data_IF_497286429892
#
_entry.id   IF_497286429892
#
_cell.length_a   1.000
_cell.length_b   1.000
_cell.length_c   1.000
_cell.angle_alpha   90.00
_cell.angle_beta   90.00
_cell.angle_gamma   90.00
#
_symmetry.space_group_name_H-M   'P 1'
#
loop_
_entity.id
_entity.type
_entity.pdbx_description
1 polymer ?
#
# COMPACT_ATOMS: atom_id res chain seq x y z
N UNK A 1 -10.79 17.52 14.15
CA UNK A 1 -10.87 16.77 12.64
C UNK A 1 -12.94 16.57 12.07
N UNK A 2 -12.83 16.71 11.06
CA UNK A 2 -14.19 16.51 10.07
C UNK A 2 -14.55 14.92 9.42
N UNK A 3 -15.98 15.35 9.53
CA UNK A 3 -16.20 13.51 9.61
C UNK A 3 -16.16 13.80 7.42
N UNK A 4 -16.13 12.95 7.25
CA UNK A 4 -16.20 12.41 5.65
C UNK A 4 -15.89 11.24 5.10
N UNK A 5 -16.90 10.80 3.90
CA UNK A 5 -17.23 9.30 3.48
C UNK A 5 -16.91 9.21 2.00
N UNK A 6 -15.79 9.21 1.44
CA UNK A 6 -15.27 8.85 0.18
C UNK A 6 -16.51 8.29 -1.34
N UNK A 7 -17.53 7.84 -0.54
CA UNK A 7 -18.70 7.24 -1.26
C UNK A 7 -19.69 8.46 -1.31
N UNK A 8 -18.98 9.74 -0.35
CA UNK A 8 -20.28 10.78 -0.44
C UNK A 8 -19.82 11.99 -0.72
N UNK A 9 -20.06 12.46 -1.78
CA UNK A 9 -19.41 13.96 -2.50
C UNK A 9 -19.62 14.84 -2.17
N UNK A 10 -20.77 15.33 -1.54
CA UNK A 10 -21.30 16.68 -0.38
C UNK A 10 -20.58 16.25 0.92
N UNK A 11 -20.45 15.28 1.44
CA UNK A 11 -19.39 14.87 2.83
C UNK A 11 -17.94 15.35 2.42
N UNK A 12 -17.39 14.73 1.27
CA UNK A 12 -15.46 15.35 0.90
C UNK A 12 -15.29 16.93 0.73
N UNK A 13 -16.69 17.56 -0.45
CA UNK A 13 -16.76 18.90 -0.10
C UNK A 13 -16.33 19.38 1.11
N UNK A 14 -17.55 18.92 2.28
CA UNK A 14 -17.13 19.60 3.55
C UNK A 14 -16.32 19.40 4.20
N UNK A 15 -15.50 18.34 3.60
CA UNK A 15 -14.13 18.02 4.64
C UNK A 15 -13.10 18.54 4.10
N UNK A 16 -12.78 18.91 2.73
CA UNK A 16 -12.27 19.51 1.96
C UNK A 16 -11.89 20.91 2.22
N UNK A 17 -13.11 21.57 2.75
CA UNK A 17 -13.51 23.16 2.72
C UNK A 17 -11.79 23.73 3.29
N UNK A 18 -11.36 24.62 2.78
CA UNK A 18 -9.85 24.93 3.54
C UNK A 18 -8.80 24.06 3.45
N UNK A 19 -8.98 23.42 3.23
CA UNK A 19 -7.70 22.29 2.69
C UNK A 19 -6.81 22.70 1.48
N UNK A 20 -5.18 22.82 1.86
CA UNK A 20 -3.99 22.97 0.81
C UNK A 20 -3.77 21.64 0.27
N UNK A 21 -3.92 20.79 0.83
CA UNK A 21 -3.38 19.78 0.61
C UNK A 21 -4.10 18.26 0.94
N UNK A 22 -4.32 16.85 0.05
CA UNK A 22 -5.08 16.12 0.42
C UNK A 22 -4.24 14.67 0.13
N UNK A 23 -4.28 13.92 1.22
CA UNK A 23 -3.57 12.47 0.88
C UNK A 23 -4.59 11.49 0.88
N UNK A 24 -4.55 10.77 -0.14
CA UNK A 24 -5.24 9.15 -0.60
C UNK A 24 -4.90 8.51 -0.33
N UNK A 25 -5.55 7.65 0.69
CA UNK A 25 -4.65 6.19 1.16
C UNK A 25 -5.88 5.42 1.68
N UNK A 26 -6.82 4.93 0.82
CA UNK A 26 -7.50 4.21 0.84
C UNK A 26 -7.21 2.75 0.37
N UNK A 27 -8.06 1.56 1.15
CA UNK A 27 -7.89 0.25 0.99
C UNK A 27 -9.37 -0.87 0.64
N UNK A 28 -9.48 -1.09 -0.83
CA UNK A 28 -10.73 -1.76 -1.16
C UNK A 28 -11.25 -2.67 0.00
N UNK A 29 -10.90 -3.01 0.67
CA UNK A 29 -11.69 -4.16 1.69
C UNK A 29 -12.15 -5.24 0.73
N UNK A 30 -12.99 -5.38 0.96
CA UNK A 30 -14.31 -6.40 0.29
C UNK A 30 -14.46 -5.75 -1.46
N UNK A 31 -14.56 -4.73 -1.49
CA UNK A 31 -14.96 -4.19 -2.94
C UNK A 31 -13.61 -3.31 -3.17
N UNK A 32 -13.15 -4.40 -4.39
CA UNK A 32 -12.14 -3.34 -4.84
C UNK A 32 -12.11 -2.31 -5.37
N UNK A 33 -13.03 -1.97 -5.98
CA UNK A 33 -13.18 -0.63 -6.79
C UNK A 33 -14.19 0.33 -5.96
N UNK A 34 -13.88 0.22 -4.84
CA UNK A 34 -14.06 1.57 -3.95
C UNK A 34 -12.87 2.18 -3.93
N UNK A 35 -11.54 1.92 -4.03
CA UNK A 35 -10.17 2.27 -4.09
C UNK A 35 -10.20 3.19 -4.96
N UNK A 36 -10.96 2.98 -6.32
CA UNK A 36 -10.71 3.48 -7.58
C UNK A 36 -12.02 4.62 -7.53
N UNK A 37 -13.10 4.56 -6.95
CA UNK A 37 -14.31 5.73 -6.86
C UNK A 37 -14.06 6.17 -5.58
N UNK A 38 -13.08 6.27 -4.56
CA UNK A 38 -12.98 6.90 -3.44
C UNK A 38 -11.88 7.69 -3.77
N UNK A 39 -10.41 7.08 -4.58
CA UNK A 39 -9.59 8.14 -5.09
C UNK A 39 -9.92 9.25 -6.36
N UNK A 40 -11.27 8.83 -7.16
CA UNK A 40 -11.40 9.62 -7.84
C UNK A 40 -12.64 10.68 -7.60
N UNK A 41 -13.25 10.36 -6.47
CA UNK A 41 -14.49 11.33 -5.76
C UNK A 41 -13.80 12.59 -5.21
N UNK A 42 -12.74 12.07 -4.29
CA UNK A 42 -11.60 12.62 -3.62
C UNK A 42 -10.84 14.08 -4.29
N UNK A 43 -10.77 13.16 -5.90
CA UNK A 43 -9.72 14.00 -6.34
C UNK A 43 -10.83 15.23 -7.01
N UNK A 44 -11.62 14.61 -7.13
CA UNK A 44 -13.20 15.75 -8.19
C UNK A 44 -13.37 16.56 -7.29
N UNK A 45 -13.07 16.46 -5.51
CA UNK A 45 -14.23 17.56 -4.51
C UNK A 45 -12.70 18.55 -4.00
N UNK A 46 -11.30 17.58 -4.50
CA UNK A 46 -10.30 18.55 -4.36
C UNK A 46 -10.32 19.74 -5.44
N UNK A 47 -9.92 19.26 -6.34
CA UNK A 47 -10.40 20.11 -7.63
C UNK A 47 -11.19 21.59 -7.36
N UNK A 48 -12.78 21.03 -7.14
CA UNK A 48 -13.91 21.41 -6.85
C UNK A 48 -13.77 22.55 -5.44
N UNK A 49 -12.72 22.39 -4.48
CA UNK A 49 -12.05 22.96 -3.35
C UNK A 49 -11.01 23.71 -3.32
N UNK A 50 -10.06 24.31 -4.73
CA UNK A 50 -9.07 24.41 -5.09
C UNK A 50 -8.00 23.72 -4.20
N UNK A 51 -8.05 22.83 -3.79
CA UNK A 51 -6.92 21.84 -3.48
C UNK A 51 -5.89 22.10 -4.14
N UNK A 52 -4.36 22.47 -3.85
CA UNK A 52 -3.25 22.54 -4.33
C UNK A 52 -2.37 21.87 -4.58
N UNK A 53 -2.53 20.30 -3.90
CA UNK A 53 -1.95 19.26 -4.13
C UNK A 53 -2.70 17.82 -3.66
N UNK A 54 -2.63 17.07 -4.41
CA UNK A 54 -3.21 15.86 -4.22
C UNK A 54 -2.18 14.60 -4.30
N UNK A 55 -2.00 14.17 -2.97
CA UNK A 55 -1.00 12.75 -2.71
C UNK A 55 -1.77 11.78 -2.85
N UNK A 56 -1.24 10.37 -3.26
CA UNK A 56 -2.30 9.15 -3.46
C UNK A 56 -1.17 7.58 -3.39
N UNK A 57 -1.38 7.07 -2.24
CA UNK A 57 -0.81 5.57 -1.97
C UNK A 57 -1.46 4.74 -3.04
N UNK A 58 -0.59 4.63 -4.33
CA UNK A 58 -0.94 3.46 -4.83
C UNK A 58 0.21 2.16 -4.67
N UNK A 59 0.25 1.41 -5.49
CA UNK A 59 1.37 -0.21 -5.23
C UNK A 59 2.41 -0.30 -6.52
N UNK A 60 3.49 -0.65 -5.77
CA UNK A 60 4.82 -0.84 -6.84
C UNK A 60 4.60 -1.56 -8.33
N UNK A 61 3.65 -2.29 -8.01
CA UNK A 61 3.48 -3.56 -9.54
C UNK A 61 2.39 -2.22 -10.23
N UNK A 62 1.83 -1.49 -9.97
CA UNK A 62 0.58 -0.98 -10.78
C UNK A 62 0.91 -0.49 -12.32
N UNK A 63 0.90 -1.24 -13.32
CA UNK A 63 0.84 -1.36 -14.43
C UNK A 63 -0.69 -1.85 -15.13
N UNK A 64 -0.31 -1.64 -16.53
CA UNK A 64 -1.74 -1.90 -17.37
C UNK A 64 -1.73 -3.08 -17.62
N UNK A 65 -0.47 -4.04 -17.49
CA UNK A 65 -0.31 -5.45 -17.89
C UNK A 65 -0.70 -6.59 -16.42
N UNK A 66 -1.14 -5.55 -15.59
CA UNK A 66 -1.30 -6.62 -13.92
C UNK A 66 -3.13 -5.93 -13.73
N UNK A 67 -3.70 -4.97 -14.72
CA UNK A 67 -5.11 -4.88 -14.23
C UNK A 67 -6.03 -6.22 -14.23
N UNK A 68 -5.43 -7.50 -15.02
CA UNK A 68 -6.14 -8.91 -14.67
C UNK A 68 -6.96 -8.73 -12.95
N UNK A 69 -5.49 -8.04 -12.01
CA UNK A 69 -6.23 -8.04 -10.78
C UNK A 69 -6.65 -6.72 -10.33
N UNK A 70 -7.85 -7.37 -10.15
CA UNK A 70 -9.25 -6.09 -9.21
C UNK A 70 -8.23 -5.19 -8.94
N UNK A 71 -7.71 -5.46 -7.88
CA UNK A 71 -6.84 -4.09 -6.42
C UNK A 71 -5.68 -3.71 -7.70
N UNK A 72 -4.84 -4.39 -8.33
CA UNK A 72 -4.55 -3.51 -9.41
C UNK A 72 -5.04 -2.57 -10.68
N UNK A 73 -5.75 -3.07 -11.06
CA UNK A 73 -6.71 -2.27 -11.78
C UNK A 73 -7.47 -0.84 -10.84
N UNK A 74 -8.38 -0.94 -10.06
CA UNK A 74 -8.92 -0.13 -9.10
C UNK A 74 -7.61 0.82 -9.05
N UNK A 75 -6.25 0.57 -8.74
CA UNK A 75 -5.26 1.55 -7.92
C UNK A 75 -5.05 2.11 -9.70
N UNK A 76 -4.89 1.50 -10.76
CA UNK A 76 -4.35 2.14 -12.10
C UNK A 76 -5.64 2.77 -12.23
N UNK A 77 -6.27 3.01 -12.77
CA UNK A 77 -7.69 3.68 -12.93
C UNK A 77 -7.88 4.79 -11.77
N UNK A 78 -7.77 4.57 -10.69
CA UNK A 78 -7.71 5.60 -9.39
C UNK A 78 -6.43 6.70 -9.70
N UNK A 79 -5.64 6.13 -10.32
CA UNK A 79 -4.17 7.00 -10.64
C UNK A 79 -4.56 7.97 -11.80
N UNK A 80 -5.31 7.54 -12.63
CA UNK A 80 -5.34 8.12 -13.98
C UNK A 80 -6.35 8.98 -13.78
N UNK A 81 -7.85 8.79 -12.85
CA UNK A 81 -8.72 9.83 -12.60
C UNK A 81 -8.24 10.67 -11.64
N UNK A 82 -7.01 10.75 -11.06
CA UNK A 82 -6.30 11.96 -10.38
C UNK A 82 -5.37 12.78 -11.01
N UNK A 83 -4.96 12.29 -12.40
CA UNK A 83 -4.27 12.73 -13.29
C UNK A 83 -5.41 13.81 -14.00
N UNK A 84 -6.69 13.37 -14.87
CA UNK A 84 -7.49 13.79 -15.14
C UNK A 84 -8.22 15.28 -14.75
N UNK A 85 -7.83 15.37 -13.31
CA UNK A 85 -8.54 16.16 -12.23
C UNK A 85 -7.77 17.58 -12.63
N UNK A 86 -6.41 17.54 -13.40
CA UNK A 86 -6.00 18.90 -13.40
C UNK A 86 -5.07 19.69 -12.41
N UNK A 87 -5.76 18.58 -10.99
CA UNK A 87 -4.79 19.07 -9.67
C UNK A 87 -3.65 18.90 -9.84
N UNK A 88 -2.58 19.63 -8.95
CA UNK A 88 -1.15 19.24 -9.28
C UNK A 88 -1.24 18.14 -8.27
N UNK A 89 -0.46 16.74 -8.60
CA UNK A 89 -0.53 15.26 -8.02
C UNK A 89 1.05 15.05 -7.50
N UNK A 90 1.25 13.72 -6.60
CA UNK A 90 1.87 12.76 -6.29
C UNK A 90 1.66 11.45 -5.85
N UNK A 91 1.98 11.02 -7.36
CA UNK A 91 1.68 9.34 -7.08
C UNK A 91 2.53 8.27 -6.41
N UNK A 92 2.42 7.95 -5.59
CA UNK A 92 3.61 7.46 -4.73
C UNK A 92 3.28 5.55 -5.34
N UNK A 93 4.10 5.05 -5.89
CA UNK A 93 3.87 3.81 -5.81
C UNK A 93 4.86 3.10 -4.75
N UNK A 94 4.28 2.23 -3.76
CA UNK A 94 4.81 1.65 -2.63
C UNK A 94 5.42 0.65 -2.92
N UNK A 95 6.42 -0.14 -2.03
CA UNK A 95 6.21 -1.57 -2.30
C UNK A 95 5.68 -1.76 -0.54
N UNK A 96 5.73 -3.41 0.05
CA UNK A 96 4.90 -3.44 0.70
C UNK A 96 5.57 -2.46 2.22
N UNK A 97 4.47 -2.13 3.13
CA UNK A 97 4.83 -2.03 4.73
C UNK A 97 4.88 -3.04 5.62
N UNK A 98 5.81 -2.52 6.25
CA UNK A 98 6.62 -3.31 7.66
C UNK A 98 5.29 -3.68 8.59
N UNK A 99 4.44 -2.57 8.64
CA UNK A 99 2.87 -3.02 9.18
C UNK A 99 2.30 -3.73 9.22
N UNK A 100 2.31 -4.22 7.97
CA UNK A 100 1.63 -5.17 7.44
C UNK A 100 1.85 -6.58 7.63
N UNK A 101 3.04 -6.84 8.35
CA UNK A 101 3.05 -8.26 8.47
C UNK A 101 2.68 -9.18 9.98
N UNK A 102 1.58 -7.78 10.51
CA UNK A 102 1.17 -8.88 11.56
C UNK A 102 -0.19 -9.02 10.86
N UNK A 103 -0.22 -9.17 9.66
CA UNK A 103 -2.06 -9.53 9.22
C UNK A 103 -1.25 -11.34 8.90
N UNK A 104 -0.26 -11.70 8.96
CA UNK A 104 0.15 -13.23 8.53
C UNK A 104 0.20 -13.96 10.02
N UNK A 105 0.45 -13.45 11.15
CA UNK A 105 0.44 -13.83 12.55
C UNK A 105 -0.72 -14.16 13.43
N UNK A 106 -0.85 -15.25 14.10
CA UNK A 106 -2.51 -15.43 14.56
C UNK A 106 -1.59 -16.14 15.77
N UNK A 107 -1.80 -15.88 17.29
CA UNK A 107 -1.58 -15.98 18.06
C UNK A 107 -0.02 -16.87 17.89
N UNK A 108 0.24 -17.88 18.44
CA UNK A 108 1.75 -18.56 18.06
C UNK A 108 1.92 -19.34 16.42
N UNK A 109 1.33 -18.90 15.33
CA UNK A 109 1.40 -19.18 14.32
C UNK A 109 1.38 -17.98 13.31
N UNK A 110 3.21 -17.50 12.24
CA UNK A 110 2.86 -17.06 11.49
C UNK A 110 2.66 -17.96 10.10
N UNK A 111 1.70 -17.55 9.24
CA UNK A 111 1.01 -18.64 7.91
C UNK A 111 1.33 -17.58 6.74
N UNK A 112 2.52 -18.31 6.32
CA UNK A 112 3.28 -17.89 4.89
C UNK A 112 2.07 -18.73 3.77
N UNK A 113 1.33 -18.17 2.68
CA UNK A 113 0.71 -18.52 1.85
C UNK A 113 1.40 -18.81 0.38
N UNK A 114 1.94 -19.69 0.09
CA UNK A 114 2.48 -19.68 -1.52
C UNK A 114 3.55 -19.38 -1.73
N UNK A 115 4.64 -19.13 -2.63
CA UNK A 115 5.86 -19.07 -2.73
C UNK A 115 6.89 -17.90 -2.54
N UNK A 116 5.99 -17.08 -2.71
CA UNK A 116 6.35 -15.52 -2.91
C UNK A 116 7.84 -15.62 -3.31
N UNK A 117 8.16 -15.67 -4.53
CA UNK A 117 9.58 -16.03 -5.16
C UNK A 117 10.60 -15.20 -5.38
N UNK A 118 9.93 -13.26 -4.73
CA UNK A 118 10.75 -12.26 -5.33
C UNK A 118 10.84 -11.91 -3.90
N UNK A 119 11.89 -11.00 -3.61
CA UNK A 119 12.09 -10.26 -2.93
C UNK A 119 11.54 -8.85 -2.99
N UNK A 120 11.17 -8.39 -1.69
CA UNK A 120 10.28 -7.12 -1.88
C UNK A 120 11.14 -5.71 -0.84
N UNK A 121 11.30 -4.30 -1.67
CA UNK A 121 11.68 -3.60 -0.06
C UNK A 121 11.05 -3.36 0.58
N UNK A 122 11.17 -3.35 1.77
CA UNK A 122 10.06 -3.46 2.50
C UNK A 122 10.20 -1.79 3.69
N UNK A 123 8.82 -1.28 3.44
CA UNK A 123 8.75 0.31 3.61
C UNK A 123 8.58 0.03 5.20
N UNK A 124 9.00 1.35 6.10
CA UNK A 124 8.14 1.91 7.07
C UNK A 124 7.23 2.64 7.21
N UNK A 125 6.12 2.57 7.79
CA UNK A 125 4.98 3.78 7.60
C UNK A 125 5.67 5.00 8.05
N UNK A 126 6.71 5.30 8.76
CA UNK A 126 7.15 6.32 9.25
C UNK A 126 8.06 7.16 8.22
N UNK A 127 8.79 6.34 7.50
CA UNK A 127 9.41 6.78 6.50
C UNK A 127 8.73 7.46 5.52
N UNK A 128 7.43 6.10 5.02
CA UNK A 128 6.43 7.07 3.91
C UNK A 128 5.94 7.89 4.21
N UNK A 129 5.21 8.02 5.15
CA UNK A 129 4.76 9.55 5.71
C UNK A 129 5.95 10.88 5.79
N UNK A 130 7.08 10.58 6.31
CA UNK A 130 8.08 11.48 5.97
C UNK A 130 8.30 12.36 4.61
N UNK A 131 8.07 10.75 3.64
CA UNK A 131 8.45 11.03 2.18
C UNK A 131 6.89 12.28 1.71
N UNK A 132 5.51 11.56 2.26
CA UNK A 132 4.59 12.07 1.64
C UNK A 132 4.50 13.73 2.25
N UNK A 133 5.01 13.98 3.46
CA UNK A 133 5.12 15.58 3.93
C UNK A 133 5.81 16.29 3.26
N UNK A 134 7.03 15.69 3.09
CA UNK A 134 8.46 16.54 2.03
C UNK A 134 7.73 17.02 0.69
N UNK A 135 6.69 15.93 0.10
CA UNK A 135 6.11 16.28 -1.00
C UNK A 135 5.52 17.21 -1.32
N UNK A 136 4.62 18.01 -0.28
CA UNK A 136 3.84 18.87 -0.21
C UNK A 136 4.38 20.34 -0.05
N UNK A 137 5.90 20.05 0.43
CA UNK A 137 7.08 21.30 0.84
C UNK A 137 8.23 21.26 -0.70
N UNK A 138 7.95 19.94 -1.73
CA UNK A 138 8.42 20.19 -3.13
C UNK A 138 8.18 20.24 -3.83
N UNK A 139 8.03 21.19 -4.95
CA UNK A 139 7.38 22.02 -5.79
C UNK A 139 7.60 20.84 -7.26
N UNK A 140 9.11 20.79 -7.10
CA UNK A 140 9.63 19.39 -7.88
C UNK A 140 8.96 17.83 -8.06
N UNK A 141 7.89 17.68 -6.83
CA UNK A 141 7.46 16.40 -6.71
C UNK A 141 6.24 16.59 -7.34
N UNK A 142 5.85 17.69 -8.29
CA UNK A 142 4.29 17.80 -8.54
C UNK A 142 4.33 17.24 -9.91
N UNK A 143 3.11 16.80 -10.32
CA UNK A 143 2.66 15.97 -11.45
C UNK A 143 4.02 14.66 -11.77
N UNK A 144 4.26 14.30 -10.50
CA UNK A 144 5.19 12.81 -10.39
C UNK A 144 4.62 11.85 -9.86
N UNK A 145 5.21 10.69 -10.50
CA UNK A 145 4.71 8.85 -9.80
C UNK A 145 5.88 8.53 -9.44
N UNK A 146 6.05 9.01 -8.32
CA UNK A 146 7.63 8.09 -6.91
C UNK A 146 7.44 6.73 -6.70
N UNK A 147 8.70 5.86 -7.10
CA UNK A 147 8.58 4.83 -6.46
C UNK A 147 9.08 4.74 -4.81
N UNK A 148 8.28 4.16 -4.35
CA UNK A 148 8.99 4.17 -3.15
C UNK A 148 9.45 2.42 -2.49
N UNK A 149 10.65 2.64 -2.16
CA UNK A 149 11.55 1.47 -1.75
C UNK A 149 12.00 1.77 -0.47
N UNK A 150 11.65 0.51 0.33
CA UNK A 150 12.59 0.46 1.59
C UNK A 150 14.43 -0.10 1.18
N UNK A 151 15.07 0.33 2.24
CA UNK A 151 16.47 0.15 2.13
C UNK A 151 16.83 -1.49 2.10
N UNK A 152 16.19 -2.50 1.87
CA UNK A 152 16.20 -3.85 1.82
C UNK A 152 15.53 -4.70 1.43
N UNK A 153 16.03 -5.38 0.46
CA UNK A 153 15.56 -6.56 -0.46
C UNK A 153 15.32 -7.83 0.71
N UNK A 154 13.67 -8.06 0.69
CA UNK A 154 13.94 -9.52 1.73
C UNK A 154 12.20 -10.00 1.22
N UNK A 155 12.96 -11.28 1.04
CA UNK A 155 11.74 -12.01 0.44
C UNK A 155 10.55 -12.01 1.80
N UNK A 156 9.31 -12.52 1.21
CA UNK A 156 8.12 -12.78 2.22
C UNK A 156 8.77 -13.49 3.57
N UNK A 157 9.04 -14.79 2.99
CA UNK A 157 9.67 -15.61 4.19
C UNK A 157 10.98 -14.99 5.52
N UNK A 158 11.89 -14.28 4.92
CA UNK A 158 12.77 -13.21 5.20
C UNK A 158 12.49 -12.09 6.24
N UNK A 159 11.12 -11.51 6.04
CA UNK A 159 10.46 -10.15 6.33
C UNK A 159 9.92 -11.06 7.65
N UNK A 160 9.06 -12.07 7.59
CA UNK A 160 8.10 -12.48 8.37
C UNK A 160 8.89 -13.23 9.42
N UNK A 161 10.23 -14.05 9.50
CA UNK A 161 11.04 -14.58 10.28
C UNK A 161 11.12 -13.31 11.04
N UNK A 162 12.12 -12.13 10.36
CA UNK A 162 12.71 -11.21 10.74
C UNK A 162 11.94 -10.29 11.56
N UNK A 163 10.69 -9.70 11.41
CA UNK A 163 9.42 -9.58 12.79
C UNK A 163 9.19 -10.84 13.63
N UNK A 164 9.06 -11.84 13.77
CA UNK A 164 8.80 -12.87 14.83
C UNK A 164 9.73 -13.41 15.77
N UNK A 165 11.04 -13.15 14.67
CA UNK A 165 12.17 -13.24 15.84
C UNK A 165 12.30 -11.97 17.07
N UNK A 166 11.78 -10.75 16.57
CA UNK A 166 11.60 -9.84 17.68
C UNK A 166 10.33 -9.47 18.21
N UNK A 167 9.03 -9.26 17.69
CA UNK A 167 7.79 -9.00 18.08
C UNK A 167 6.82 -10.62 18.68
N UNK A 168 7.26 -12.16 17.55
CA UNK A 168 6.99 -12.87 18.32
C UNK A 168 7.55 -13.89 18.50
N UNK A 169 8.67 -14.03 19.12
CA UNK A 169 9.90 -14.77 19.20
C UNK A 169 8.99 -16.80 19.40
N UNK A 170 7.73 -17.03 19.93
CA UNK A 170 7.06 -18.23 20.07
C UNK A 170 6.33 -18.68 18.94
N UNK A 171 5.60 -18.11 17.97
CA UNK A 171 5.46 -18.32 16.69
C UNK A 171 6.30 -18.94 15.60
N UNK A 172 5.47 -19.98 15.22
CA UNK A 172 5.76 -21.13 14.21
C UNK A 172 5.73 -20.24 13.13
N UNK A 173 6.73 -20.34 12.27
CA UNK A 173 6.42 -20.25 10.84
C UNK A 173 5.86 -21.65 9.97
N UNK A 174 4.86 -21.01 9.23
CA UNK A 174 4.30 -22.48 8.70
C UNK A 174 4.09 -21.91 7.42
N UNK A 175 4.62 -22.81 6.33
CA UNK A 175 4.28 -22.42 5.38
C UNK A 175 3.04 -23.19 4.22
N UNK A 176 2.22 -22.77 3.76
CA UNK A 176 0.86 -23.62 2.86
C UNK A 176 0.67 -22.81 1.31
N UNK A 177 0.48 -24.32 0.86
CA UNK A 177 0.23 -23.87 -0.95
C UNK A 177 -1.12 -22.85 -0.47
N UNK A 178 -1.11 -22.42 -1.65
CA UNK A 178 -2.28 -21.97 -2.31
C UNK A 178 -3.76 -22.73 -2.68
N UNK A 179 -3.35 -24.35 -3.29
CA UNK A 179 -4.68 -24.89 -3.34
C UNK A 179 -4.90 -25.37 -1.90
N UNK A 180 -4.00 -25.63 -0.87
CA UNK A 180 -4.31 -26.17 0.22
C UNK A 180 -5.36 -25.65 0.98
N UNK A 181 -5.09 -24.25 0.56
CA UNK A 181 -5.15 -22.65 1.27
C UNK A 181 -6.84 -22.63 0.79
N UNK A 182 -6.91 -23.25 -0.24
CA UNK A 182 -8.35 -22.64 -1.12
C UNK A 182 -9.25 -24.02 -0.63
N UNK A 183 -9.04 -25.54 -0.75
CA UNK A 183 -9.73 -26.48 0.21
C UNK A 183 -10.02 -26.02 1.50
N UNK A 184 -9.59 -25.17 2.32
CA UNK A 184 -9.27 -24.96 3.84
C UNK A 184 -10.38 -23.93 3.67
N UNK A 185 -10.65 -23.09 2.82
CA UNK A 185 -10.86 -21.57 2.67
C UNK A 185 -13.02 -22.07 2.65
N UNK A 186 -12.72 -22.94 1.49
CA UNK A 186 -14.01 -23.56 1.12
C UNK A 186 -14.66 -24.33 2.30
N UNK A 187 -13.97 -25.70 3.09
CA UNK A 187 -14.91 -25.98 3.31
C UNK A 187 -14.96 -25.93 5.22
N UNK A 188 -14.31 -24.83 5.53
CA UNK A 188 -14.15 -23.76 6.67
C UNK A 188 -15.24 -23.09 6.72
N UNK A 189 -15.62 -22.40 5.73
CA UNK A 189 -16.42 -21.11 5.50
C UNK A 189 -15.82 -19.84 5.61
N UNK A 190 -14.19 -19.57 5.59
CA UNK A 190 -13.81 -18.78 5.88
C UNK A 190 -13.23 -17.50 5.09
N UNK A 191 -14.72 -16.89 5.40
CA UNK A 191 -14.67 -15.65 3.87
C UNK A 191 -13.19 -14.64 3.95
N UNK A 192 -12.74 -14.25 5.40
CA UNK A 192 -11.53 -13.63 5.28
C UNK A 192 -10.42 -14.82 4.27
N UNK A 193 -10.28 -15.79 4.04
CA UNK A 193 -9.33 -16.68 3.67
C UNK A 193 -9.92 -16.57 2.27
N UNK A 194 -11.01 -16.76 1.71
CA UNK A 194 -11.42 -16.61 0.64
C UNK A 194 -11.27 -15.39 0.31
N UNK A 195 -11.09 -14.45 0.80
CA UNK A 195 -11.11 -13.01 0.15
C UNK A 195 -9.92 -12.45 0.09
N UNK A 196 -8.88 -13.46 0.57
CA UNK A 196 -6.97 -13.27 0.76
C UNK A 196 -6.70 -13.82 -0.18
N UNK A 197 -7.61 -15.09 -0.94
CA UNK A 197 -6.55 -15.63 -2.06
C UNK A 197 -6.20 -15.21 -3.24
N UNK A 198 -6.94 -14.39 -3.95
CA UNK A 198 -6.73 -13.65 -4.86
C UNK A 198 -5.64 -12.93 -5.23
N UNK A 199 -5.13 -12.52 -3.90
CA UNK A 199 -4.06 -11.56 -3.76
C UNK A 199 -2.93 -12.74 -3.32
N UNK A 200 -2.81 -13.69 -2.84
CA UNK A 200 -1.79 -14.47 -2.84
C UNK A 200 -1.32 -15.54 -4.06
N UNK A 201 -2.39 -15.32 -4.89
CA UNK A 201 -2.00 -15.95 -6.42
C UNK A 201 -1.59 -14.90 -7.62
N UNK A 202 -1.90 -13.39 -7.10
CA UNK A 202 -1.46 -12.55 -7.94
C UNK A 202 -0.05 -11.98 -7.31
N UNK A 203 0.32 -12.98 -5.74
CA UNK A 203 1.88 -11.92 -5.54
C UNK A 203 2.70 -13.21 -5.99
N UNK A 204 2.34 -14.65 -6.39
CA UNK A 204 3.20 -15.85 -7.05
C UNK A 204 3.36 -15.66 -8.33
N UNK A 205 1.80 -15.05 -9.24
CA UNK A 205 2.16 -14.60 -10.48
C UNK A 205 2.91 -13.08 -11.19
N UNK A 206 2.89 -11.93 -10.43
CA UNK A 206 3.19 -11.26 -10.35
C UNK A 206 4.26 -10.64 -10.31
N UNK A 207 5.91 -10.76 -10.50
CA UNK A 207 6.96 -10.42 -10.52
C UNK A 207 6.71 -8.78 -10.02
N UNK A 208 7.24 -7.97 -8.26
CA UNK A 208 6.80 -6.89 -8.21
C UNK A 208 8.48 -6.04 -8.72
N UNK A 209 8.31 -6.02 -9.77
CA UNK A 209 9.73 -5.81 -10.79
C UNK A 209 9.42 -4.20 -10.44
N UNK A 210 9.82 -3.28 -9.83
CA UNK A 210 9.44 -1.94 -10.29
C UNK A 210 9.67 -1.92 -11.33
N UNK A 211 8.64 -0.72 -12.34
CA UNK A 211 8.37 -0.58 -13.38
C UNK A 211 9.13 0.93 -13.69
N UNK A 212 9.80 1.54 -12.81
CA UNK A 212 10.75 2.46 -12.59
C UNK A 212 11.61 2.67 -11.40
N UNK A 213 12.13 3.39 -11.02
CA UNK A 213 13.67 3.99 -10.03
C UNK A 213 12.89 4.73 -9.12
N UNK A 214 13.63 4.41 -7.58
CA UNK A 214 12.92 5.23 -6.55
C UNK A 214 14.25 6.29 -6.64
N UNK A 215 15.08 6.38 -6.97
CA UNK A 215 16.46 7.34 -7.03
C UNK A 215 15.75 8.92 -7.42
N UNK A 216 14.53 9.06 -8.15
CA UNK A 216 14.09 10.20 -8.28
C UNK A 216 13.45 10.46 -7.18
N UNK A 217 12.89 9.68 -5.67
CA UNK A 217 12.06 9.92 -5.49
C UNK A 217 12.78 10.23 -3.85
N UNK A 218 13.74 9.45 -4.21
CA UNK A 218 14.83 9.65 -2.95
C UNK A 218 15.45 11.50 -3.00
N UNK A 219 15.95 11.27 -4.26
CA UNK A 219 16.89 13.09 -4.33
C UNK A 219 15.86 13.74 -4.12
N UNK A 220 14.47 13.78 -4.50
CA UNK A 220 13.73 14.92 -3.93
C UNK A 220 13.01 14.78 -2.83
N UNK A 221 13.04 13.59 -2.00
CA UNK A 221 12.07 13.29 -0.30
C UNK A 221 13.07 13.02 0.23
N UNK A 222 14.14 12.03 0.30
CA UNK A 222 14.63 11.64 1.15
C UNK A 222 14.77 10.19 0.84
N UNK A 223 15.41 9.22 1.38
CA UNK A 223 15.02 7.80 1.07
C UNK A 223 15.28 7.37 2.52
N UNK A 224 13.95 6.25 2.59
CA UNK A 224 13.48 5.25 3.20
C UNK A 224 15.32 4.93 3.63
N UNK A 225 14.97 4.80 5.39
CA UNK A 225 16.32 4.39 6.18
C UNK A 225 15.97 3.34 7.06
N UNK A 226 14.68 2.87 7.35
CA UNK A 226 14.45 2.13 8.65
C UNK A 226 14.38 1.03 8.08
N UNK A 227 15.64 -0.18 8.38
CA UNK A 227 15.34 -1.56 8.51
C UNK A 227 14.47 -2.55 9.06
N UNK A 228 14.27 -3.26 8.54
CA UNK A 228 12.50 -4.66 9.36
C UNK A 228 13.06 -4.53 10.70
N UNK A 229 14.38 -5.08 10.86
CA UNK A 229 14.82 -5.48 12.10
C UNK A 229 14.60 -3.97 12.60
N UNK A 230 15.11 -3.07 12.73
CA UNK A 230 15.31 -1.37 13.77
C UNK A 230 13.61 -1.46 13.63
N UNK A 231 12.83 -0.93 12.84
CA UNK A 231 11.44 -1.18 13.21
C UNK A 231 10.91 -1.89 14.04
N UNK A 232 11.17 -3.13 13.87
CA UNK A 232 10.43 -4.35 14.59
C UNK A 232 11.29 -4.15 16.10
N UNK A 233 12.00 -3.32 16.21
CA UNK A 233 12.61 -3.39 17.41
C UNK A 233 11.81 -1.97 18.20
N UNK A 234 11.83 -1.14 17.54
CA UNK A 234 11.32 0.42 18.06
C UNK A 234 9.65 0.01 18.27
N UNK A 235 8.54 -1.36 17.86
CA UNK A 235 7.57 -1.94 18.39
C UNK A 235 7.76 -2.48 19.71
N UNK A 236 8.70 -2.60 20.42
CA UNK A 236 8.74 -3.37 21.53
C UNK A 236 8.96 -2.54 22.89
N UNK A 237 9.07 -0.95 22.29
CA UNK A 237 9.31 -0.02 23.25
C UNK A 237 7.91 0.19 23.54
N UNK A 238 7.45 0.64 24.55
CA UNK A 238 5.81 1.13 25.31
C UNK A 238 5.79 2.57 25.21
#
# INVERSE_FOLDING_TARGET
MVSGDVEDPDSLDNALAGCQGVHINLHGLSDPDLERRGAALTAQAAARGGVERVTYLSGASVCEENCWYAGTRARFLGEAAIRETGVPYTIFRAHFFNETLHNFVRGKMALLIGKHPHPYHWVAANDYARMVACAYATPLAANKTLYVCGPQALSMRQALQTYCNVLHPEARLIYMPIWMATIIAKLGRRRELQDALPFFDYCERVKIILSGSPEEANALLGAPSTTLEAWSRSQVQP
#
